data_IF_307272300693
#
_entry.id   IF_307272300693
#
_cell.length_a   1.000
_cell.length_b   1.000
_cell.length_c   1.000
_cell.angle_alpha   90.00
_cell.angle_beta   90.00
_cell.angle_gamma   90.00
#
_symmetry.space_group_name_H-M   'P 1'
#
loop_
_entity.id
_entity.type
_entity.pdbx_description
1 polymer ?
#
# COMPACT_ATOMS: atom_id res chain seq x y z
N UNK A 1 0.21 15.15 -16.10
CA UNK A 1 -0.78 13.83 -15.59
C UNK A 1 -1.20 13.87 -14.94
N UNK A 2 -2.79 13.12 -14.35
CA UNK A 2 -3.64 13.26 -13.40
C UNK A 2 -2.36 12.48 -12.26
N UNK A 3 -2.78 13.41 -11.28
CA UNK A 3 -2.30 12.62 -9.96
C UNK A 3 -2.85 12.00 -8.93
N UNK A 4 -2.82 10.86 -9.25
CA UNK A 4 -3.79 10.19 -8.65
C UNK A 4 -2.87 8.77 -7.07
N UNK A 5 -3.58 8.80 -6.35
CA UNK A 5 -3.38 7.71 -5.41
C UNK A 5 -4.23 6.86 -5.13
N UNK A 6 -3.65 5.79 -5.58
CA UNK A 6 -4.64 4.21 -5.42
C UNK A 6 -4.49 3.65 -4.49
N UNK A 7 -5.80 3.04 -3.93
CA UNK A 7 -5.97 2.31 -2.44
C UNK A 7 -6.12 0.90 -2.73
N UNK A 8 -6.05 0.12 -2.82
CA UNK A 8 -6.90 -0.96 -2.89
C UNK A 8 -7.64 -2.14 -1.49
N UNK A 9 -8.58 -2.36 -1.21
CA UNK A 9 -9.06 -3.32 0.55
C UNK A 9 -10.48 -3.52 -0.27
N UNK A 10 -10.26 -5.45 0.66
CA UNK A 10 -11.60 -6.04 0.26
C UNK A 10 -11.78 -6.46 2.12
N UNK A 11 -12.63 -6.10 2.10
CA UNK A 11 -13.45 -6.33 3.74
C UNK A 11 -13.62 -7.88 3.68
N UNK A 12 -13.68 -8.73 4.37
CA UNK A 12 -13.74 -9.93 5.21
C UNK A 12 -15.18 -10.66 5.60
N UNK A 13 -15.26 -11.61 4.89
CA UNK A 13 -16.73 -12.13 5.74
C UNK A 13 -17.29 -11.89 6.84
N UNK A 14 -16.01 -11.60 8.26
CA UNK A 14 -15.71 -11.79 9.53
C UNK A 14 -15.81 -10.22 9.91
N UNK A 15 -15.57 -9.24 8.75
CA UNK A 15 -15.60 -7.65 9.04
C UNK A 15 -16.26 -6.96 8.09
N UNK A 16 -17.64 -7.41 7.44
CA UNK A 16 -18.40 -7.18 6.02
C UNK A 16 -18.19 -5.47 6.45
N UNK A 17 -18.69 -4.83 7.51
CA UNK A 17 -18.69 -3.46 7.71
C UNK A 17 -17.26 -2.68 7.89
N UNK A 18 -16.55 -3.38 7.22
CA UNK A 18 -14.45 -3.23 7.31
C UNK A 18 -13.86 -3.01 9.20
N UNK A 19 -12.86 -2.56 8.70
CA UNK A 19 -12.30 -2.35 9.63
C UNK A 19 -11.72 -1.07 10.54
N UNK A 20 -12.69 -0.57 11.84
CA UNK A 20 -12.13 0.59 12.27
C UNK A 20 -10.71 1.64 11.55
N UNK A 21 -9.34 0.68 11.94
CA UNK A 21 -8.36 1.33 11.94
C UNK A 21 -8.10 1.59 10.55
N UNK A 22 -8.33 0.87 9.92
CA UNK A 22 -7.76 0.72 8.18
C UNK A 22 -9.23 1.95 7.43
N UNK A 23 -10.37 2.49 8.35
CA UNK A 23 -11.10 3.33 7.87
C UNK A 23 -10.79 4.18 8.15
N UNK A 24 -9.86 4.77 9.83
CA UNK A 24 -9.06 5.94 9.98
C UNK A 24 -7.48 5.78 9.28
N UNK A 25 -7.46 4.85 8.48
CA UNK A 25 -6.25 5.55 7.75
C UNK A 25 -6.49 5.81 6.42
N UNK A 26 -7.82 5.17 5.92
CA UNK A 26 -8.14 5.79 4.89
C UNK A 26 -8.36 7.11 5.11
N UNK A 27 -8.94 7.74 5.84
CA UNK A 27 -9.43 9.44 6.69
C UNK A 27 -7.97 10.17 6.38
N UNK A 28 -6.87 9.54 7.13
CA UNK A 28 -5.99 10.43 7.00
C UNK A 28 -4.78 10.57 5.58
N UNK A 29 -5.43 9.67 4.41
CA UNK A 29 -5.02 9.50 3.34
C UNK A 29 -6.17 11.31 2.76
N UNK A 30 -7.08 10.94 3.30
CA UNK A 30 -8.27 12.14 2.52
C UNK A 30 -8.27 13.65 3.05
N UNK A 31 -7.85 13.34 3.94
CA UNK A 31 -7.59 14.96 4.75
C UNK A 31 -6.19 15.52 4.24
N UNK A 32 -5.43 15.07 3.83
CA UNK A 32 -4.11 15.78 2.60
C UNK A 32 -4.42 15.76 1.15
N UNK A 33 -5.89 15.72 1.18
CA UNK A 33 -5.87 15.65 -0.66
C UNK A 33 -6.41 17.37 -0.35
N UNK A 34 -5.35 17.83 -1.32
CA UNK A 34 -5.56 19.49 -1.65
C UNK A 34 -6.40 19.54 -2.50
N UNK A 35 -7.55 20.65 -2.67
CA UNK A 35 -8.55 20.68 -3.61
C UNK A 35 -8.21 21.63 -4.32
N UNK A 36 -7.76 21.20 -5.80
CA UNK A 36 -7.23 21.79 -6.67
C UNK A 36 -6.13 21.68 -7.25
N UNK A 37 -5.01 21.06 -6.44
CA UNK A 37 -3.63 20.94 -6.93
C UNK A 37 -3.21 20.22 -6.39
N UNK A 38 -4.01 18.94 -5.47
CA UNK A 38 -3.25 18.20 -5.01
C UNK A 38 -3.38 16.87 -5.64
N UNK A 39 -3.76 15.60 -5.06
CA UNK A 39 -3.79 14.44 -5.83
C UNK A 39 -5.99 14.16 -5.35
N UNK A 40 -6.01 12.95 -6.55
CA UNK A 40 -6.89 12.64 -6.61
C UNK A 40 -7.01 11.22 -5.65
N UNK A 41 -7.89 10.73 -4.43
CA UNK A 41 -7.58 9.33 -3.98
C UNK A 41 -8.40 8.22 -4.93
N UNK A 42 -8.25 6.99 -5.38
CA UNK A 42 -8.91 6.18 -5.60
C UNK A 42 -9.32 5.12 -5.01
N UNK A 43 -10.14 4.39 -4.36
CA UNK A 43 -10.01 3.15 -3.91
C UNK A 43 -11.18 2.21 -4.00
N UNK A 44 -10.26 0.88 -4.76
CA UNK A 44 -10.71 -0.19 -5.08
C UNK A 44 -11.20 -1.14 -4.22
N UNK A 45 -11.77 -2.01 -4.53
CA UNK A 45 -12.64 -3.46 -4.04
C UNK A 45 -12.34 -4.73 -5.07
N UNK A 46 -13.24 -5.80 -4.38
CA UNK A 46 -13.78 -6.64 -5.29
C UNK A 46 -14.75 -6.15 -6.57
N UNK A 47 -15.11 -5.34 -6.19
CA UNK A 47 -16.42 -4.57 -7.33
C UNK A 47 -16.34 -3.88 -8.32
N UNK A 48 -15.08 -2.93 -7.60
CA UNK A 48 -14.70 -2.07 -8.83
C UNK A 48 -13.57 -1.94 -9.47
N UNK A 49 -12.33 -2.93 -9.12
CA UNK A 49 -11.20 -2.76 -9.87
C UNK A 49 -11.49 -3.00 -11.37
N UNK A 50 -12.10 -4.06 -11.86
CA UNK A 50 -12.34 -4.52 -13.01
C UNK A 50 -12.68 -3.02 -13.78
N UNK A 51 -13.30 -1.99 -13.23
CA UNK A 51 -13.15 -0.54 -14.10
C UNK A 51 -12.39 0.55 -14.91
N UNK A 52 -11.33 -0.33 -13.87
CA UNK A 52 -9.83 0.68 -14.36
C UNK A 52 -8.91 -0.67 -15.17
N UNK A 53 -9.19 -2.08 -14.67
CA UNK A 53 -7.99 -2.91 -15.38
C UNK A 53 -9.10 -3.15 -16.53
N UNK A 54 -8.41 -3.32 -17.71
CA UNK A 54 -8.63 -3.89 -18.94
C UNK A 54 -7.42 -5.18 -19.26
N UNK A 55 -8.08 -6.29 -19.86
CA UNK A 55 -7.11 -7.21 -20.00
C UNK A 55 -6.47 -8.12 -18.69
N UNK A 56 -7.53 -8.37 -17.77
CA UNK A 56 -7.66 -9.08 -17.05
C UNK A 56 -7.04 -10.65 -17.28
N UNK A 57 -6.18 -11.23 -16.69
CA UNK A 57 -5.38 -12.74 -16.74
C UNK A 57 -6.88 -13.57 -15.90
N UNK A 58 -7.24 -14.22 -16.71
CA UNK A 58 -8.55 -14.85 -16.25
C UNK A 58 -8.13 -16.38 -14.86
N UNK A 59 -7.01 -16.57 -14.88
CA UNK A 59 -6.25 -17.46 -13.67
C UNK A 59 -6.29 -16.71 -12.08
N UNK A 60 -6.13 -15.12 -12.54
CA UNK A 60 -6.61 -14.47 -11.08
C UNK A 60 -7.75 -14.97 -9.97
N UNK A 61 -8.98 -15.76 -10.85
CA UNK A 61 -10.10 -15.78 -10.15
C UNK A 61 -9.95 -17.50 -9.64
N UNK A 62 -8.86 -18.00 -10.02
CA UNK A 62 -8.47 -19.23 -9.58
C UNK A 62 -7.77 -18.86 -8.05
N UNK A 63 -7.13 -18.03 -7.70
CA UNK A 63 -6.23 -17.55 -6.41
C UNK A 63 -7.43 -17.44 -5.18
N UNK A 64 -8.97 -18.22 -5.14
CA UNK A 64 -9.16 -18.21 -3.69
C UNK A 64 -9.09 -19.59 -3.22
N UNK A 65 -8.28 -20.12 -4.11
CA UNK A 65 -7.87 -21.53 -3.24
C UNK A 65 -6.80 -21.48 -2.38
N UNK A 66 -6.51 -19.95 -2.82
CA UNK A 66 -4.73 -19.88 -1.78
C UNK A 66 -5.52 -19.30 -0.91
N UNK A 67 -4.60 -19.54 0.52
CA UNK A 67 -4.49 -19.14 1.71
C UNK A 67 -3.77 -17.46 1.52
N UNK A 68 -2.92 -17.13 0.65
CA UNK A 68 -2.42 -16.00 0.85
C UNK A 68 -3.45 -15.25 -0.83
N UNK A 69 -4.41 -15.64 -1.22
CA UNK A 69 -5.49 -14.68 -2.53
C UNK A 69 -5.65 -13.37 -2.42
N UNK A 70 -5.83 -12.61 -0.98
CA UNK A 70 -6.08 -11.07 -1.28
C UNK A 70 -4.83 -10.43 -1.38
N UNK A 71 -3.70 -10.80 -0.78
CA UNK A 71 -2.26 -10.37 -1.20
C UNK A 71 -1.41 -10.47 -2.33
N UNK A 72 -1.77 -11.54 -3.50
CA UNK A 72 -1.95 -12.02 -4.89
C UNK A 72 -2.45 -11.34 -5.60
N UNK A 73 -3.99 -11.24 -5.25
CA UNK A 73 -4.60 -10.39 -5.88
C UNK A 73 -4.75 -9.06 -6.06
N UNK A 74 -4.01 -8.47 -4.79
CA UNK A 74 -3.82 -6.64 -4.99
C UNK A 74 -1.91 -6.54 -5.62
N UNK A 75 -1.55 -7.90 -5.35
CA UNK A 75 0.02 -7.65 -6.55
C UNK A 75 -0.23 -7.18 -7.63
N UNK A 76 -1.07 -8.56 -8.07
CA UNK A 76 -1.97 -8.56 -9.44
C UNK A 76 -2.23 -7.02 -10.18
N UNK A 77 -3.13 -6.24 -9.21
CA UNK A 77 -4.12 -5.26 -9.74
C UNK A 77 -3.00 -4.21 -9.67
N UNK A 78 -2.06 -4.08 -8.24
CA UNK A 78 -1.27 -2.63 -8.19
C UNK A 78 0.01 -2.69 -9.63
N UNK A 79 0.48 -3.63 -10.01
CA UNK A 79 0.84 -4.10 -10.76
C UNK A 79 0.04 -3.74 -12.54
N UNK A 80 -0.45 -3.87 -12.74
CA UNK A 80 -1.66 -3.79 -14.26
C UNK A 80 -2.35 -1.70 -13.99
N UNK A 81 -2.67 -1.54 -12.88
CA UNK A 81 -3.34 -0.27 -12.65
C UNK A 81 -1.85 0.37 -12.83
N UNK A 82 -0.90 0.21 -12.24
CA UNK A 82 -0.37 1.55 -12.01
C UNK A 82 0.91 1.54 -13.45
N UNK A 83 0.94 0.37 -13.95
CA UNK A 83 1.15 0.50 -15.63
C UNK A 83 0.29 1.25 -16.42
N UNK A 84 -1.26 1.24 -16.51
CA UNK A 84 -2.51 1.56 -17.20
C UNK A 84 -2.03 2.94 -16.88
N UNK A 85 -2.40 3.65 -16.00
CA UNK A 85 -2.80 5.01 -15.40
C UNK A 85 -1.25 6.09 -14.77
N UNK A 86 -0.13 5.37 -14.13
CA UNK A 86 0.85 5.42 -13.11
C UNK A 86 -0.07 5.82 -11.86
N UNK A 87 0.35 6.79 -10.99
CA UNK A 87 0.66 7.74 -9.98
C UNK A 87 1.51 7.09 -8.75
N UNK A 88 0.81 6.71 -7.46
CA UNK A 88 0.69 6.20 -6.61
C UNK A 88 0.30 5.37 -6.53
N UNK A 89 1.01 4.34 -5.76
CA UNK A 89 0.35 3.02 -4.98
C UNK A 89 0.20 3.38 -3.71
N UNK A 90 -0.66 2.78 -2.78
CA UNK A 90 -0.34 3.17 -1.14
C UNK A 90 -1.37 1.86 -0.30
N UNK A 91 -0.57 1.26 -0.43
CA UNK A 91 -1.60 0.59 0.97
C UNK A 91 -2.17 0.66 1.70
N UNK A 92 -3.44 0.04 2.10
CA UNK A 92 -4.54 0.97 2.88
C UNK A 92 -4.50 0.69 4.30
N UNK A 93 -3.22 0.20 4.50
CA UNK A 93 -2.89 0.15 6.21
C UNK A 93 -1.94 1.34 6.46
N UNK A 94 -1.84 2.47 5.73
CA UNK A 94 -0.68 3.64 5.53
C UNK A 94 -1.63 4.85 5.95
N UNK A 95 -0.34 5.29 7.17
CA UNK A 95 -1.11 6.64 8.27
C UNK A 95 -0.52 7.72 7.47
N UNK A 96 -0.84 8.58 6.72
CA UNK A 96 -0.81 9.86 5.87
C UNK A 96 -0.16 11.02 6.97
N UNK A 97 0.47 11.66 7.14
CA UNK A 97 0.91 13.06 8.22
C UNK A 97 0.84 14.22 7.40
N UNK A 98 0.82 14.07 5.95
CA UNK A 98 0.82 15.40 5.36
C UNK A 98 0.82 15.34 3.78
N UNK A 99 0.53 15.81 2.66
CA UNK A 99 0.33 16.28 1.13
C UNK A 99 1.51 15.00 0.56
N UNK A 100 1.08 14.16 -0.56
CA UNK A 100 1.85 12.88 -1.07
C UNK A 100 2.67 13.44 -2.38
N UNK A 101 2.89 15.20 -2.56
CA UNK A 101 3.10 15.87 -3.82
C UNK A 101 4.59 15.33 -3.90
N UNK A 102 5.59 15.41 -2.84
CA UNK A 102 6.72 15.37 -2.65
C UNK A 102 7.11 13.92 -3.14
N UNK A 103 6.14 12.83 -2.90
CA UNK A 103 6.17 11.38 -3.92
C UNK A 103 6.48 11.62 -5.46
N UNK A 104 5.23 12.92 -5.69
CA UNK A 104 4.96 12.62 -7.28
C UNK A 104 6.14 13.84 -7.65
N UNK A 105 6.65 14.58 -7.03
CA UNK A 105 7.61 15.17 -7.59
C UNK A 105 8.87 14.18 -7.82
N UNK A 106 8.98 13.27 -7.41
CA UNK A 106 10.22 12.50 -7.44
C UNK A 106 9.73 11.67 -9.29
N UNK A 107 8.83 11.39 -9.70
CA UNK A 107 8.50 11.37 -11.03
C UNK A 107 8.88 12.53 -11.93
N UNK A 108 9.36 13.63 -11.56
CA UNK A 108 10.19 14.66 -12.27
C UNK A 108 11.41 14.14 -13.06
N UNK A 109 11.77 13.06 -12.14
CA UNK A 109 13.38 13.14 -12.48
C UNK A 109 13.19 11.45 -12.86
N UNK A 110 12.55 10.67 -12.30
CA UNK A 110 12.45 8.97 -12.40
C UNK A 110 11.03 8.54 -12.89
N UNK A 111 11.14 7.20 -13.53
CA UNK A 111 10.04 6.66 -14.21
C UNK A 111 9.52 6.02 -12.59
N UNK A 112 9.83 5.56 -12.31
CA UNK A 112 9.48 4.91 -10.83
C UNK A 112 10.63 4.96 -9.88
N UNK A 113 10.04 5.51 -8.88
CA UNK A 113 10.38 5.98 -7.41
C UNK A 113 9.66 4.93 -6.43
N UNK A 114 10.31 4.00 -5.81
CA UNK A 114 9.59 3.66 -4.64
C UNK A 114 10.54 3.52 -2.99
N UNK A 115 10.39 2.21 -2.32
CA UNK A 115 11.59 2.12 -1.43
C UNK A 115 12.08 0.28 -0.95
N UNK A 116 12.93 0.62 -0.35
CA UNK A 116 13.26 -0.30 -0.26
C UNK A 116 14.18 -0.66 1.37
N UNK A 117 14.03 -2.03 1.86
CA UNK A 117 14.86 -2.51 3.06
C UNK A 117 16.06 -3.10 2.36
N UNK A 118 15.57 -4.61 2.21
CA UNK A 118 16.48 -5.40 1.33
C UNK A 118 16.13 -5.58 -0.04
N UNK A 119 15.28 -6.05 -0.18
CA UNK A 119 14.20 -5.78 -1.19
C UNK A 119 13.28 -5.00 -1.23
N UNK A 120 13.01 -4.32 -2.56
CA UNK A 120 12.06 -4.16 -3.21
C UNK A 120 10.62 -3.24 -2.20
N UNK A 121 10.17 -2.72 -1.25
CA UNK A 121 8.72 -2.82 -1.01
C UNK A 121 7.78 -2.62 -1.80
N UNK A 122 6.67 -3.62 -1.75
CA UNK A 122 5.32 -2.33 -2.97
C UNK A 122 4.35 -2.09 -2.25
N UNK A 123 3.99 -2.14 -0.97
CA UNK A 123 3.05 -1.33 -0.49
C UNK A 123 3.09 -0.07 -0.72
N UNK A 124 4.18 1.02 -1.00
CA UNK A 124 3.99 2.29 -1.55
C UNK A 124 5.08 2.46 -2.85
N UNK A 125 4.83 2.90 -3.72
CA UNK A 125 5.44 3.60 -4.92
C UNK A 125 4.75 4.52 -5.56
N UNK A 126 5.60 4.46 -6.43
CA UNK A 126 4.96 5.80 -7.72
C UNK A 126 5.62 5.25 -8.73
N UNK A 127 5.03 5.89 -9.70
CA UNK A 127 5.66 5.59 -11.58
C UNK A 127 4.60 6.39 -12.33
N UNK A 128 5.41 6.57 -13.70
CA UNK A 128 4.81 7.37 -14.93
C UNK A 128 3.71 6.12 -15.55
N UNK A 129 2.74 5.85 -16.06
CA UNK A 129 1.96 5.18 -17.32
C UNK A 129 2.90 4.66 -17.83
N UNK A 130 2.73 3.46 -18.45
CA UNK A 130 3.29 2.66 -19.27
C UNK A 130 5.25 2.66 -18.34
N UNK A 131 5.49 2.50 -17.28
CA UNK A 131 6.72 2.79 -17.13
C UNK A 131 7.16 1.37 -17.09
N UNK A 132 8.69 1.14 -17.93
CA UNK A 132 9.15 -0.05 -18.82
C UNK A 132 9.44 -1.01 -17.52
N UNK A 133 9.88 -0.40 -16.10
CA UNK A 133 9.61 -1.71 -14.86
C UNK A 133 8.26 -2.16 -14.54
N UNK A 134 7.46 -1.32 -14.99
CA UNK A 134 6.10 -1.98 -14.90
C UNK A 134 5.22 -2.69 -15.60
N UNK A 135 5.75 -2.63 -16.86
CA UNK A 135 5.62 -3.12 -18.04
C UNK A 135 5.88 -4.35 -18.03
N UNK A 136 7.60 -4.88 -17.37
CA UNK A 136 7.96 -6.06 -16.88
C UNK A 136 7.52 -6.93 -15.89
N UNK A 137 6.94 -6.29 -15.09
CA UNK A 137 6.46 -6.48 -13.58
C UNK A 137 5.16 -7.30 -13.65
N UNK A 138 4.05 -6.50 -14.55
CA UNK A 138 2.73 -7.21 -15.31
C UNK A 138 3.07 -8.45 -16.15
N UNK A 139 4.31 -8.17 -17.25
CA UNK A 139 4.29 -9.18 -18.31
C UNK A 139 4.67 -10.81 -17.11
N UNK A 140 5.96 -10.27 -16.30
CA UNK A 140 6.53 -11.55 -15.31
C UNK A 140 4.84 -12.12 -14.89
N UNK A 141 3.94 -11.17 -13.83
CA UNK A 141 2.42 -11.37 -13.66
C UNK A 141 2.00 -12.83 -14.48
N UNK A 142 1.77 -12.21 -15.37
CA UNK A 142 0.42 -13.21 -16.73
C UNK A 142 1.24 -14.27 -16.91
N UNK A 143 2.58 -14.05 -16.83
CA UNK A 143 3.24 -15.63 -16.79
C UNK A 143 3.57 -16.37 -16.02
N UNK A 144 3.29 -15.90 -14.80
CA UNK A 144 3.26 -16.96 -13.37
C UNK A 144 2.01 -17.47 -13.41
N UNK A 145 0.89 -16.46 -13.81
CA UNK A 145 -0.38 -16.77 -13.92
C UNK A 145 -0.75 -17.90 -14.73
N UNK A 146 -0.28 -17.74 -16.29
CA UNK A 146 -0.55 -18.64 -17.11
C UNK A 146 0.33 -19.89 -16.57
N UNK A 147 1.30 -20.04 -16.30
CA UNK A 147 1.77 -20.92 -16.06
C UNK A 147 1.61 -22.16 -14.75
N UNK A 148 0.94 -21.33 -13.70
CA UNK A 148 0.24 -21.95 -12.42
C UNK A 148 -1.26 -22.03 -12.80
N UNK A 149 -1.62 -21.69 -13.72
CA UNK A 149 -2.94 -21.85 -13.77
C UNK A 149 -3.89 -20.82 -12.68
N UNK A 150 -3.01 -19.99 -11.94
CA UNK A 150 -3.62 -19.25 -10.45
C UNK A 150 -3.34 -20.44 -9.75
N UNK A 151 -2.59 -21.29 -9.29
CA UNK A 151 -2.58 -22.34 -8.56
C UNK A 151 -1.00 -22.13 -8.12
N UNK A 152 -0.56 -22.76 -6.47
CA UNK A 152 0.01 -23.30 -5.87
C UNK A 152 1.43 -21.52 -6.29
N UNK A 153 0.70 -20.99 -6.15
CA UNK A 153 1.72 -19.48 -6.07
C UNK A 153 2.50 -19.16 -5.11
N UNK A 154 3.51 -18.99 -4.41
CA UNK A 154 4.10 -18.73 -3.52
C UNK A 154 3.70 -17.16 -2.77
N UNK A 155 3.60 -16.93 -1.60
CA UNK A 155 3.68 -15.68 -1.14
C UNK A 155 4.94 -14.51 -1.68
N UNK A 156 3.83 -13.45 -2.00
CA UNK A 156 4.99 -12.30 -2.94
C UNK A 156 5.62 -12.69 -4.08
N UNK A 157 5.16 -13.60 -4.34
CA UNK A 157 5.82 -14.05 -6.12
C UNK A 157 5.29 -13.16 -7.37
N UNK A 158 4.20 -12.71 -6.95
CA UNK A 158 3.94 -12.04 -7.47
C UNK A 158 4.02 -10.34 -7.58
N UNK A 159 4.07 -10.13 -6.39
CA UNK A 159 4.56 -9.00 -5.48
C UNK A 159 6.16 -8.77 -5.46
N UNK A 160 6.65 -8.80 -4.41
CA UNK A 160 8.13 -8.34 -4.12
C UNK A 160 9.21 -8.85 -4.75
N UNK A 161 9.32 -10.14 -4.99
CA UNK A 161 10.32 -10.95 -5.96
C UNK A 161 10.12 -11.01 -7.30
N UNK A 162 8.84 -10.56 -7.86
CA UNK A 162 8.46 -10.24 -9.31
C UNK A 162 9.17 -8.65 -9.64
N UNK A 163 9.10 -7.72 -8.87
CA UNK A 163 9.28 -6.56 -9.49
C UNK A 163 11.18 -6.33 -9.24
N UNK A 164 11.73 -7.34 -7.95
CA UNK A 164 13.33 -7.46 -7.76
C UNK A 164 14.27 -7.61 -8.76
N UNK A 165 13.21 -8.90 -9.56
CA UNK A 165 14.38 -8.84 -11.07
C UNK A 165 14.12 -7.87 -11.68
N UNK A 166 13.89 -7.11 -11.91
CA UNK A 166 13.63 -6.09 -12.95
C UNK A 166 14.51 -4.65 -12.02
N UNK A 167 14.57 -4.47 -11.04
CA UNK A 167 15.43 -3.43 -10.34
C UNK A 167 16.26 -2.35 -11.67
N UNK A 168 16.76 -2.85 -11.63
CA UNK A 168 18.13 -2.61 -12.73
C UNK A 168 17.63 -2.08 -13.87
N UNK A 169 16.09 -1.97 -14.15
CA UNK A 169 15.39 -0.87 -15.42
C UNK A 169 16.02 0.17 -15.01
N UNK A 170 16.22 1.15 -16.00
CA UNK A 170 16.92 2.41 -16.32
C UNK A 170 15.70 3.78 -15.56
N UNK A 171 16.26 4.62 -15.26
CA UNK A 171 15.26 5.72 -14.31
C UNK A 171 14.49 5.21 -12.93
N UNK A 172 15.26 3.75 -12.33
CA UNK A 172 14.54 3.74 -10.91
C UNK A 172 15.41 4.37 -10.06
N UNK A 173 14.43 4.75 -9.14
CA UNK A 173 15.24 5.22 -7.64
C UNK A 173 14.11 4.61 -6.74
N UNK A 174 14.88 3.92 -5.76
CA UNK A 174 14.53 2.71 -4.29
C UNK A 174 15.10 4.05 -3.08
N UNK A 175 14.39 4.29 -2.21
CA UNK A 175 14.81 4.98 -1.10
C UNK A 175 14.85 3.99 -0.03
N UNK A 176 15.02 4.34 1.12
CA UNK A 176 15.27 3.54 1.98
C UNK A 176 14.27 3.91 3.03
N UNK A 177 13.33 2.67 2.96
CA UNK A 177 12.05 2.47 3.33
C UNK A 177 12.02 2.50 5.01
N UNK A 178 13.28 2.25 6.01
CA UNK A 178 13.14 2.56 7.38
C UNK A 178 12.99 4.28 7.67
N UNK A 179 12.85 5.49 6.33
CA UNK A 179 12.46 6.62 6.47
C UNK A 179 10.66 6.73 6.70
N UNK A 180 10.06 5.75 6.32
CA UNK A 180 8.55 5.43 6.31
C UNK A 180 8.07 4.42 6.94
N UNK A 181 8.59 3.53 7.70
CA UNK A 181 8.23 2.55 8.21
C UNK A 181 9.56 2.02 9.37
N UNK A 182 9.65 2.99 10.58
CA UNK A 182 10.98 2.79 11.44
C UNK A 182 10.72 1.74 12.19
N UNK A 183 9.74 1.14 12.38
CA UNK A 183 9.46 -0.23 13.46
C UNK A 183 9.45 -1.64 12.56
N UNK A 184 10.54 -1.87 12.86
CA UNK A 184 10.71 -3.71 12.39
C UNK A 184 10.00 -4.62 12.26
N UNK A 185 9.14 -5.28 11.44
CA UNK A 185 8.41 -6.17 11.31
C UNK A 185 8.65 -7.21 13.11
N UNK A 186 9.64 -7.94 13.35
CA UNK A 186 9.80 -8.26 14.67
C UNK A 186 8.87 -7.82 15.93
N UNK A 187 8.99 -6.07 15.80
CA UNK A 187 8.82 -6.07 16.78
C UNK A 187 6.98 -4.96 16.71
N UNK A 188 6.29 -5.52 15.39
CA UNK A 188 5.22 -4.71 15.11
C UNK A 188 4.34 -4.95 16.81
N UNK A 189 4.78 -5.59 17.47
CA UNK A 189 3.82 -5.47 19.09
C UNK A 189 3.68 -4.16 19.43
N UNK A 190 5.10 -3.29 19.35
CA UNK A 190 4.60 -1.87 19.70
C UNK A 190 3.87 -1.23 19.63
N UNK A 191 3.32 -1.56 17.89
CA UNK A 191 1.70 -0.65 18.02
C UNK A 191 0.85 -0.66 18.74
N UNK A 192 0.60 -1.48 19.59
CA UNK A 192 -0.27 -1.93 20.05
C UNK A 192 0.09 -1.52 21.77
N UNK A 193 1.16 -0.96 22.16
CA UNK A 193 1.76 -0.21 23.46
C UNK A 193 1.52 1.12 23.54
N UNK A 194 1.24 1.59 24.69
CA UNK A 194 1.53 3.00 25.10
C UNK A 194 3.24 3.58 25.07
N UNK A 195 3.71 4.75 24.18
CA UNK A 195 4.79 5.25 24.18
C UNK A 195 5.13 6.86 24.57
N UNK A 196 5.93 6.82 25.38
CA UNK A 196 6.33 7.97 24.71
C UNK A 196 7.41 8.76 23.61
N UNK A 197 7.27 9.80 23.55
CA UNK A 197 8.56 9.74 22.49
C UNK A 197 8.20 9.53 21.13
N UNK A 198 6.72 10.13 20.42
CA UNK A 198 6.67 9.53 19.06
C UNK A 198 7.75 10.21 18.34
N UNK A 199 8.28 11.27 18.27
CA UNK A 199 9.40 11.75 17.34
C UNK A 199 10.45 10.44 17.02
N UNK A 200 10.44 9.16 18.15
CA UNK A 200 11.73 8.70 17.93
C UNK A 200 11.24 7.18 16.74
N UNK A 201 9.63 7.06 16.33
CA UNK A 201 9.16 6.41 15.06
C UNK A 201 8.78 7.70 14.18
N UNK A 202 8.31 8.75 14.24
CA UNK A 202 7.85 9.48 13.07
C UNK A 202 8.92 10.80 13.55
N UNK A 203 9.68 11.16 12.55
CA UNK A 203 10.27 12.84 11.70
C UNK A 203 9.24 13.37 11.25
N UNK A 204 9.13 14.75 11.74
CA UNK A 204 8.21 15.83 11.12
C UNK A 204 8.08 16.14 9.43
N UNK A 205 9.17 15.77 8.47
CA UNK A 205 9.09 15.79 7.00
C UNK A 205 8.59 14.17 6.56
N UNK A 206 8.66 13.48 7.07
CA UNK A 206 8.13 12.03 6.98
C UNK A 206 6.29 12.32 6.18
N UNK A 207 6.10 11.54 5.26
CA UNK A 207 4.72 11.96 4.77
C UNK A 207 3.94 11.03 5.11
N UNK A 208 4.13 9.43 5.47
CA UNK A 208 3.67 8.86 6.05
C UNK A 208 3.85 7.69 6.56
N UNK A 209 3.14 6.93 7.83
CA UNK A 209 3.96 5.84 8.38
C UNK A 209 3.30 4.93 7.41
N UNK A 210 4.00 3.35 6.90
CA UNK A 210 3.62 2.15 6.62
C UNK A 210 3.16 1.37 7.83
N UNK A 211 2.13 0.99 8.32
CA UNK A 211 1.84 -0.03 9.01
C UNK A 211 2.10 -1.62 8.54
N UNK A 212 2.16 -2.16 9.19
CA UNK A 212 2.49 -4.08 9.12
C UNK A 212 1.30 -4.62 9.60
N UNK A 213 0.07 -4.17 8.60
CA UNK A 213 -1.23 -5.10 9.41
C UNK A 213 -1.50 -6.75 9.19
N UNK A 214 -0.17 -7.40 8.52
CA UNK A 214 -0.87 -8.77 8.58
C UNK A 214 -0.15 -9.00 9.79
N UNK A 215 0.78 -8.08 10.43
CA UNK A 215 1.52 -8.42 11.67
C UNK A 215 0.67 -8.03 13.56
N UNK A 216 -0.51 -7.21 12.45
CA UNK A 216 -1.19 -6.36 13.90
C UNK A 216 -2.42 -6.70 14.32
N UNK A 217 -3.23 -6.93 12.36
CA UNK A 217 -4.62 -7.22 12.83
C UNK A 217 -5.40 -8.17 13.33
N UNK A 218 -4.59 -9.18 13.79
CA UNK A 218 -5.52 -10.18 15.06
C UNK A 218 -5.63 -9.19 16.42
N UNK A 219 -4.78 -8.35 15.99
CA UNK A 219 -4.95 -7.50 18.12
C UNK A 219 -5.92 -5.92 17.68
N UNK A 220 -5.61 -5.32 16.57
CA UNK A 220 -6.24 -3.97 16.41
C UNK A 220 -7.68 -4.06 15.72
N UNK A 221 -7.67 -5.53 14.50
CA UNK A 221 -9.65 -5.30 13.87
C UNK A 221 -10.34 -5.27 15.01
N UNK A 222 -10.41 -5.68 16.28
CA UNK A 222 -11.62 -5.90 17.18
C UNK A 222 -11.37 -4.23 17.82
N UNK A 223 -10.78 -3.51 17.75
CA UNK A 223 -10.97 -2.09 18.45
C UNK A 223 -11.85 -1.22 17.60
N UNK A 224 -12.86 -0.86 18.33
CA UNK A 224 -13.53 0.51 18.01
C UNK A 224 -12.96 1.55 18.06
N UNK A 225 -13.87 2.80 16.63
CA UNK A 225 -13.04 4.01 16.64
C UNK A 225 -12.83 4.75 18.07
N UNK A 226 -13.89 4.43 18.62
CA UNK A 226 -13.45 5.40 20.06
C UNK A 226 -12.73 4.30 21.41
N UNK A 227 -12.45 3.24 21.27
CA UNK A 227 -11.51 2.49 22.06
C UNK A 227 -10.36 2.72 21.54
N UNK A 228 -10.09 3.37 20.46
CA UNK A 228 -8.39 3.92 19.84
C UNK A 228 -8.15 4.99 19.80
N UNK A 229 -9.59 5.78 19.77
CA UNK A 229 -9.49 7.41 20.76
C UNK A 229 -8.78 7.51 22.31
N UNK A 230 -8.98 6.56 22.38
CA UNK A 230 -8.77 6.23 24.24
C UNK A 230 -7.94 5.64 24.58
N UNK A 231 -7.12 5.11 23.47
CA UNK A 231 -6.47 3.80 24.05
C UNK A 231 -5.17 4.58 24.09
N UNK A 232 -4.53 5.28 23.77
CA UNK A 232 -3.19 5.93 23.90
C UNK A 232 -2.54 5.15 22.86
N UNK A 233 -2.49 4.18 22.39
CA UNK A 233 -1.33 3.22 21.82
C UNK A 233 -1.09 4.01 21.12
N UNK A 234 0.26 3.56 20.29
CA UNK A 234 1.20 4.16 19.53
C UNK A 234 0.50 4.41 17.97
N UNK A 235 -0.49 3.31 17.67
CA UNK A 235 -1.34 3.34 16.39
C UNK A 235 -2.51 4.62 16.51
N UNK A 236 -2.93 4.69 17.38
CA UNK A 236 -3.84 5.90 18.22
C UNK A 236 -2.76 7.36 18.36
N UNK A 237 -1.28 7.72 18.63
CA UNK A 237 -1.00 8.51 18.71
C UNK A 237 -0.45 8.73 17.39
N UNK A 238 -0.37 7.78 16.06
CA UNK A 238 -0.20 8.17 14.72
C UNK A 238 -1.46 8.40 14.38
N UNK A 239 -2.69 8.42 14.32
CA UNK A 239 -3.93 8.95 13.81
C UNK A 239 -4.23 10.44 14.74
N UNK A 240 -3.87 10.56 15.53
CA UNK A 240 -3.80 11.52 16.17
C UNK A 240 -2.93 12.66 15.49
N UNK A 241 -1.68 12.24 15.49
CA UNK A 241 -0.65 13.28 14.71
C UNK A 241 -0.97 13.66 13.57
N UNK A 242 -1.98 12.69 12.32
CA UNK A 242 -1.89 12.84 11.10
C UNK A 242 -3.58 13.33 11.17
N UNK A 243 -4.17 13.99 12.62
CA UNK A 243 -5.37 15.14 12.29
C UNK A 243 -6.43 14.34 12.18
N UNK A 244 -6.46 12.98 11.88
CA UNK A 244 -7.54 12.06 11.98
C UNK A 244 -8.44 12.39 13.43
N UNK A 245 -9.94 12.25 13.08
CA UNK A 245 -10.76 13.04 14.15
C UNK A 245 -11.69 11.20 14.23
N UNK A 246 -11.42 11.17 15.19
CA UNK A 246 -12.30 9.73 16.23
C UNK A 246 -13.95 9.93 16.36
#
# INVERSE_FOLDING_TARGET
YERIVWQYWENSDTYPDGIPYIDLCHESVDLHQTDGKGYKVIRLNDKNYQEYIDDINPYIFNLKESENQLAQKADYIRAKLLYKHGGIWLDSDAIVFRELDMIFDKLEHYEFYGYKINSPCIWAFACHKNAEIMKKWVDNNDKILNESQGKNIFYGEMGHRSIEIFINTPNIFLDDATKVQSIDHRYAWKYMHFTNGLEKFINDEQPFFMMNNALICDYIKKYTREELKYSNILISQFLIKAGVKF
#
